data_IF_011434312186
#
_entry.id   IF_011434312186
#
_cell.length_a   1.000
_cell.length_b   1.000
_cell.length_c   1.000
_cell.angle_alpha   90.00
_cell.angle_beta   90.00
_cell.angle_gamma   90.00
#
_symmetry.space_group_name_H-M   'P 1'
#
loop_
_entity.id
_entity.type
_entity.pdbx_description
1 polymer ?
#
# COMPACT_ATOMS: atom_id res chain seq x y z
N UNK A 1 -2.39 17.04 3.73
CA UNK A 1 -3.16 16.30 4.62
C UNK A 1 -2.49 17.90 5.46
N UNK A 2 -1.97 18.90 5.27
CA UNK A 2 -2.23 20.08 6.02
C UNK A 2 -3.64 20.89 6.72
N UNK A 3 -4.43 20.91 5.49
CA UNK A 3 -5.61 21.33 5.90
C UNK A 3 -6.85 20.42 6.46
N UNK A 4 -6.50 19.14 6.03
CA UNK A 4 -7.02 18.05 6.82
C UNK A 4 -7.04 17.72 8.37
N UNK A 5 -5.60 18.16 8.61
CA UNK A 5 -4.92 17.76 9.67
C UNK A 5 -5.48 19.41 10.79
N UNK A 6 -5.39 20.27 10.11
CA UNK A 6 -5.70 21.36 10.71
C UNK A 6 -7.28 21.60 11.12
N UNK A 7 -8.17 20.84 10.12
CA UNK A 7 -9.53 21.02 10.41
C UNK A 7 -9.60 20.32 11.77
N UNK A 8 -9.11 18.70 11.89
CA UNK A 8 -8.92 17.92 12.51
C UNK A 8 -9.11 18.39 14.26
N UNK A 9 -7.74 19.23 13.89
CA UNK A 9 -7.19 20.05 15.83
C UNK A 9 -8.59 20.71 15.89
N UNK A 10 -9.04 21.71 14.83
CA UNK A 10 -9.70 22.67 15.28
C UNK A 10 -11.13 21.83 15.75
N UNK A 11 -11.64 21.29 15.63
CA UNK A 11 -12.86 20.07 15.32
C UNK A 11 -12.88 19.15 16.90
N UNK A 12 -11.81 18.83 17.05
CA UNK A 12 -11.63 17.91 18.17
C UNK A 12 -11.21 18.94 19.57
N UNK A 13 -10.43 20.39 19.02
CA UNK A 13 -10.28 21.21 20.38
C UNK A 13 -8.84 20.61 20.69
N UNK A 14 -8.01 19.92 20.09
CA UNK A 14 -7.16 19.38 20.34
C UNK A 14 -5.91 20.18 19.53
N UNK A 15 -4.46 20.15 19.73
CA UNK A 15 -2.98 20.09 19.01
C UNK A 15 -3.05 19.06 18.05
N UNK A 16 -3.38 18.46 16.68
CA UNK A 16 -2.77 17.29 15.95
C UNK A 16 -1.30 17.66 15.61
N UNK A 17 -0.51 16.83 15.73
CA UNK A 17 1.05 17.10 15.39
C UNK A 17 0.88 16.01 14.37
N UNK A 18 1.24 16.24 13.13
CA UNK A 18 1.48 15.32 11.94
C UNK A 18 2.80 14.66 12.19
N UNK A 19 3.33 13.03 11.47
CA UNK A 19 4.14 12.86 11.92
C UNK A 19 4.21 12.05 10.21
N UNK A 20 5.64 12.01 9.40
CA UNK A 20 5.63 11.46 8.05
C UNK A 20 7.20 10.83 8.42
N UNK A 21 6.78 9.48 7.83
CA UNK A 21 7.73 8.63 7.94
C UNK A 21 8.85 8.51 5.79
N UNK A 22 9.09 7.90 6.12
CA UNK A 22 9.99 8.04 4.60
C UNK A 22 9.08 6.46 4.07
N UNK A 23 9.08 5.66 4.82
CA UNK A 23 8.46 4.20 4.67
C UNK A 23 7.50 3.55 5.84
N UNK A 24 6.85 2.98 5.08
CA UNK A 24 5.92 2.27 6.62
C UNK A 24 6.12 1.59 8.01
N UNK A 25 7.58 1.23 7.80
CA UNK A 25 8.14 0.69 9.06
C UNK A 25 8.26 1.29 9.99
N UNK A 26 8.56 3.06 9.99
CA UNK A 26 8.83 3.88 10.55
C UNK A 26 7.36 4.72 11.32
N UNK A 27 6.37 4.43 10.58
CA UNK A 27 5.33 4.74 11.26
C UNK A 27 4.37 3.45 12.26
N UNK A 28 4.92 2.32 11.16
CA UNK A 28 4.29 0.93 12.65
C UNK A 28 4.83 1.04 13.94
N UNK A 29 6.26 1.72 13.41
CA UNK A 29 7.11 1.17 14.78
C UNK A 29 6.45 3.21 15.84
N UNK A 30 6.44 4.18 15.41
CA UNK A 30 6.07 5.03 16.13
C UNK A 30 4.56 4.82 16.70
N UNK A 31 3.87 3.75 16.12
CA UNK A 31 2.62 3.60 16.71
C UNK A 31 2.77 2.51 17.60
N UNK A 32 3.86 1.64 17.33
CA UNK A 32 4.16 0.86 18.19
C UNK A 32 4.87 1.13 19.72
N UNK A 33 5.25 2.40 19.74
CA UNK A 33 6.13 3.11 20.67
C UNK A 33 5.14 4.34 21.65
N UNK A 34 3.83 4.32 21.15
CA UNK A 34 2.65 5.50 21.33
C UNK A 34 3.14 6.54 20.82
N UNK A 35 3.64 7.00 19.54
CA UNK A 35 4.53 7.83 19.50
C UNK A 35 2.86 8.81 18.03
N UNK A 36 2.47 7.98 17.68
CA UNK A 36 1.79 7.88 16.35
C UNK A 36 0.20 7.57 17.50
N UNK A 37 -0.54 8.11 16.90
CA UNK A 37 -2.54 7.11 18.29
C UNK A 37 -2.88 7.13 16.59
N UNK A 38 -2.73 7.87 15.74
CA UNK A 38 -3.37 7.42 14.15
C UNK A 38 -3.07 7.44 13.09
N UNK A 39 -3.19 6.45 12.14
CA UNK A 39 -2.44 6.51 10.63
C UNK A 39 -3.33 5.92 9.52
N UNK A 40 -3.00 6.70 8.66
CA UNK A 40 -3.32 5.80 7.06
C UNK A 40 -1.75 4.89 7.15
N UNK A 41 -2.63 3.78 6.51
CA UNK A 41 -1.96 2.73 6.11
C UNK A 41 -1.98 2.01 4.91
N UNK A 42 -1.40 1.51 3.71
CA UNK A 42 -2.10 0.42 3.01
C UNK A 42 -2.56 -0.68 4.08
N UNK A 43 -2.95 -1.44 3.26
CA UNK A 43 -3.53 -3.16 3.88
C UNK A 43 -3.09 -3.76 4.47
N UNK A 44 -1.34 -4.36 3.69
CA UNK A 44 -0.11 -5.16 4.22
C UNK A 44 0.31 -4.04 5.54
N UNK A 45 0.81 -2.90 5.33
CA UNK A 45 1.13 -2.35 7.00
C UNK A 45 0.10 -1.75 7.72
N UNK A 46 -0.94 -2.28 7.42
CA UNK A 46 -2.39 -1.92 8.46
C UNK A 46 -2.31 -3.06 9.09
N UNK A 47 -2.14 -4.67 8.58
CA UNK A 47 -1.74 -5.98 9.56
C UNK A 47 -0.75 -6.09 10.08
N UNK A 48 0.05 -4.77 9.64
CA UNK A 48 1.56 -5.25 10.56
C UNK A 48 1.28 -4.77 12.02
N UNK A 49 0.59 -3.48 11.70
CA UNK A 49 0.50 -2.11 13.11
C UNK A 49 -0.74 -3.53 13.81
N UNK A 50 -1.48 -4.01 13.29
CA UNK A 50 -2.45 -4.84 13.88
C UNK A 50 -1.72 -5.77 14.77
N UNK A 51 -0.89 -6.54 14.40
CA UNK A 51 -0.70 -7.44 14.50
C UNK A 51 0.88 -7.40 15.68
N UNK A 52 1.53 -6.16 15.46
CA UNK A 52 2.92 -5.31 16.08
C UNK A 52 2.74 -4.80 17.52
N UNK A 53 2.02 -3.14 16.64
CA UNK A 53 1.95 -1.95 16.97
C UNK A 53 0.34 -1.89 17.77
N UNK A 54 -0.32 -2.90 18.23
CA UNK A 54 -1.13 -2.44 18.74
C UNK A 54 -2.63 -1.53 17.79
N UNK A 55 -2.68 -1.73 16.58
CA UNK A 55 -3.37 -1.23 16.37
C UNK A 55 -4.41 -1.56 16.19
N UNK A 56 -5.88 -1.01 15.46
CA UNK A 56 -7.31 -1.20 14.97
C UNK A 56 -7.82 -0.35 13.96
N UNK A 57 -8.23 -1.11 13.00
CA UNK A 57 -8.82 -0.14 12.07
C UNK A 57 -10.35 0.29 12.42
N UNK A 58 -10.36 1.08 11.98
CA UNK A 58 -11.91 1.34 12.53
C UNK A 58 -12.91 2.59 11.27
N UNK A 59 -11.92 3.28 9.98
CA UNK A 59 -12.31 3.78 9.10
C UNK A 59 -11.66 3.16 7.86
N UNK A 60 -12.24 3.33 6.43
CA UNK A 60 -11.32 2.99 5.32
C UNK A 60 -11.65 4.41 4.55
N UNK A 61 -10.78 4.58 4.15
CA UNK A 61 -10.73 5.55 2.87
C UNK A 61 -11.83 5.33 1.43
N UNK A 62 -11.78 5.98 1.01
CA UNK A 62 -13.00 6.11 -0.21
C UNK A 62 -12.23 6.98 -1.20
N UNK A 63 -12.57 6.46 -2.93
CA UNK A 63 -11.81 7.26 -3.70
C UNK A 63 -12.73 7.80 -4.56
N UNK A 64 -12.30 9.69 -4.62
CA UNK A 64 -13.41 10.62 -5.18
C UNK A 64 -13.93 10.14 -6.31
N UNK A 65 -13.42 9.16 -7.23
CA UNK A 65 -13.70 8.90 -8.51
C UNK A 65 -14.65 7.75 -8.56
N UNK A 66 -15.15 7.46 -7.14
CA UNK A 66 -16.13 6.31 -7.08
C UNK A 66 -15.61 4.63 -7.12
N UNK A 67 -13.99 4.65 -7.58
CA UNK A 67 -13.77 3.78 -7.71
C UNK A 67 -13.64 2.72 -6.55
N UNK A 68 -14.06 1.45 -6.34
CA UNK A 68 -14.47 0.54 -5.17
C UNK A 68 -13.13 -0.19 -4.18
N UNK A 69 -11.78 0.45 -5.13
CA UNK A 69 -10.38 0.37 -4.53
C UNK A 69 -9.65 0.79 -5.53
N UNK A 70 -8.84 0.02 -5.69
CA UNK A 70 -7.19 0.36 -6.47
C UNK A 70 -6.39 -0.72 -6.68
N UNK A 71 -5.78 -0.77 -8.00
CA UNK A 71 -4.87 -1.73 -8.25
C UNK A 71 -3.15 -1.39 -8.67
N UNK A 72 -2.70 -2.93 -7.77
CA UNK A 72 -1.11 -2.85 -7.44
C UNK A 72 -0.77 -3.13 -9.84
N UNK A 73 0.14 -2.13 -9.94
CA UNK A 73 0.61 -2.23 -11.51
C UNK A 73 2.41 -2.67 -11.77
N UNK A 74 2.51 -3.09 -12.60
CA UNK A 74 3.88 -2.92 -12.87
C UNK A 74 4.18 -1.84 -14.30
N UNK A 75 4.88 -1.38 -14.23
CA UNK A 75 5.59 0.17 -15.32
C UNK A 75 6.17 0.22 -15.48
N UNK A 76 6.66 0.25 -16.60
CA UNK A 76 7.95 0.25 -17.70
C UNK A 76 8.08 1.80 -18.38
N UNK A 77 8.83 2.33 -19.28
CA UNK A 77 9.34 3.31 -19.46
C UNK A 77 8.31 3.13 -21.12
N UNK A 78 7.29 4.00 -21.54
CA UNK A 78 6.93 4.01 -22.91
C UNK A 78 7.69 3.62 -24.31
N UNK A 79 9.01 4.31 -24.26
CA UNK A 79 9.93 3.90 -24.96
C UNK A 79 10.27 2.92 -25.19
N UNK A 80 10.36 1.61 -24.00
CA UNK A 80 11.23 0.16 -23.73
C UNK A 80 10.11 -0.82 -24.87
N UNK A 81 10.51 -0.76 -26.05
CA UNK A 81 9.82 -1.69 -26.67
C UNK A 81 10.04 -3.05 -26.51
N UNK A 82 10.92 -3.21 -25.57
CA UNK A 82 11.00 -5.20 -25.60
C UNK A 82 10.10 -5.58 -24.46
N UNK A 83 9.27 -4.31 -23.50
CA UNK A 83 8.35 -4.84 -22.25
C UNK A 83 7.35 -4.05 -22.41
N UNK A 84 6.21 -5.26 -22.46
CA UNK A 84 4.71 -5.08 -22.58
C UNK A 84 3.50 -5.79 -21.52
N UNK A 85 4.39 -6.72 -21.38
CA UNK A 85 3.62 -7.64 -20.50
C UNK A 85 5.00 -8.62 -19.52
N UNK A 86 4.04 -9.06 -18.26
CA UNK A 86 4.62 -9.95 -17.66
C UNK A 86 5.28 -11.17 -18.28
N UNK A 87 4.79 -11.64 -19.60
CA UNK A 87 5.78 -12.77 -20.02
C UNK A 87 7.09 -12.04 -20.44
N UNK A 88 7.36 -10.78 -21.20
CA UNK A 88 8.53 -9.84 -21.24
C UNK A 88 9.06 -9.96 -20.18
N UNK A 89 8.50 -9.45 -19.17
CA UNK A 89 9.46 -9.40 -17.64
C UNK A 89 10.10 -11.00 -17.53
N UNK A 90 9.37 -12.04 -18.02
CA UNK A 90 10.28 -13.48 -17.32
C UNK A 90 11.11 -13.89 -18.49
N UNK A 91 10.96 -13.30 -19.87
CA UNK A 91 11.69 -13.67 -20.78
C UNK A 91 13.11 -13.07 -20.98
N UNK A 92 13.09 -11.41 -20.04
CA UNK A 92 14.40 -10.61 -20.39
C UNK A 92 14.70 -10.54 -18.82
N UNK A 93 14.09 -10.77 -17.29
CA UNK A 93 14.62 -10.97 -16.62
C UNK A 93 15.98 -10.74 -16.10
N UNK A 94 16.82 -11.74 -16.34
CA UNK A 94 18.34 -11.68 -16.21
C UNK A 94 18.86 -10.34 -16.75
N UNK A 95 18.74 -9.72 -17.62
CA UNK A 95 18.82 -8.85 -18.25
C UNK A 95 18.52 -7.08 -17.78
N UNK A 96 17.26 -7.22 -17.17
CA UNK A 96 16.68 -6.18 -16.58
C UNK A 96 17.34 -5.88 -15.08
N UNK A 97 17.00 -4.64 -14.92
CA UNK A 97 16.86 -3.50 -13.61
C UNK A 97 15.39 -3.54 -12.74
N UNK A 98 15.60 -3.85 -11.86
CA UNK A 98 13.55 -3.95 -11.30
C UNK A 98 13.91 -2.98 -10.08
N UNK A 99 12.78 -2.29 -9.98
CA UNK A 99 12.81 -1.55 -8.97
C UNK A 99 11.37 -1.71 -7.81
N UNK A 100 11.55 -2.36 -7.08
CA UNK A 100 10.39 -3.19 -5.93
C UNK A 100 10.01 -2.15 -5.21
N UNK A 101 8.16 -2.49 -4.37
CA UNK A 101 8.09 -1.75 -3.64
C UNK A 101 8.64 -2.12 -2.00
N UNK A 102 8.31 -0.80 -1.36
CA UNK A 102 8.64 -1.26 -0.06
C UNK A 102 7.65 -2.49 0.98
N UNK A 103 8.72 -3.34 1.51
CA UNK A 103 8.41 -4.47 2.51
C UNK A 103 6.86 -4.45 2.79
N UNK A 104 6.64 -3.28 3.39
CA UNK A 104 5.45 -3.23 3.91
C UNK A 104 4.30 -2.64 3.10
N UNK A 105 4.07 -2.76 1.77
CA UNK A 105 3.16 -1.81 1.22
C UNK A 105 2.00 -3.13 0.15
N UNK A 106 1.26 -2.81 0.59
CA UNK A 106 0.36 -4.02 -0.29
C UNK A 106 0.32 -3.92 -1.69
N UNK A 107 0.25 -2.75 -2.55
CA UNK A 107 0.25 -2.65 -4.11
C UNK A 107 1.46 -2.44 -5.01
N UNK A 108 2.56 -2.18 -4.01
CA UNK A 108 4.48 -2.48 -4.00
C UNK A 108 5.14 -3.52 -4.18
N UNK A 109 4.46 -4.10 -3.21
CA UNK A 109 5.05 -5.40 -2.69
C UNK A 109 4.39 -6.73 -2.84
N UNK A 110 3.67 -6.79 -1.98
CA UNK A 110 2.60 -8.07 -1.53
C UNK A 110 1.65 -8.68 -2.87
N UNK A 111 1.26 -7.78 -3.13
CA UNK A 111 -0.09 -8.31 -4.63
C UNK A 111 0.71 -8.91 -5.56
N UNK A 112 2.18 -7.97 -5.93
CA UNK A 112 3.00 -8.53 -7.39
C UNK A 112 3.85 -9.45 -6.68
N UNK A 113 4.07 -9.60 -5.67
CA UNK A 113 5.14 -10.55 -4.75
C UNK A 113 4.20 -11.75 -4.98
N UNK A 114 2.96 -12.34 -4.89
CA UNK A 114 2.34 -13.49 -5.15
C UNK A 114 1.63 -13.26 -6.51
N UNK A 115 0.91 -12.35 -7.24
CA UNK A 115 0.66 -12.67 -8.79
C UNK A 115 1.59 -12.67 -9.70
N UNK A 116 2.86 -12.11 -9.62
CA UNK A 116 3.65 -11.99 -10.72
C UNK A 116 4.10 -12.80 -10.17
N UNK A 117 5.30 -12.56 -9.23
CA UNK A 117 6.58 -13.22 -8.47
C UNK A 117 6.27 -14.79 -8.29
N UNK A 118 5.62 -14.57 -7.22
CA UNK A 118 5.45 -16.29 -6.54
C UNK A 118 4.45 -17.14 -7.71
N UNK A 119 3.45 -16.53 -8.28
CA UNK A 119 3.03 -17.55 -9.06
C UNK A 119 3.94 -18.15 -10.50
N UNK A 120 4.92 -17.29 -11.05
CA UNK A 120 5.75 -17.47 -11.69
C UNK A 120 7.26 -17.81 -11.36
N UNK A 121 7.21 -18.60 -10.01
CA UNK A 121 8.67 -19.21 -9.10
C UNK A 121 9.49 -18.39 -9.17
N UNK A 122 9.25 -16.80 -9.43
CA UNK A 122 10.97 -16.18 -9.51
C UNK A 122 10.70 -15.61 -8.10
N UNK A 123 11.97 -15.54 -7.88
CA UNK A 123 12.32 -14.27 -7.03
C UNK A 123 12.83 -13.49 -6.95
N UNK A 124 12.63 -12.14 -6.79
CA UNK A 124 13.26 -10.87 -7.88
C UNK A 124 14.53 -10.77 -7.31
N UNK A 125 15.01 -11.38 -5.94
CA UNK A 125 16.12 -10.73 -5.15
C UNK A 125 17.30 -11.66 -6.10
N UNK A 126 16.94 -12.06 -6.89
CA UNK A 126 18.47 -13.08 -7.55
C UNK A 126 17.88 -13.52 -8.95
N UNK A 127 16.52 -13.39 -9.48
CA UNK A 127 15.86 -13.51 -10.76
C UNK A 127 16.59 -12.27 -11.72
N UNK A 128 16.75 -10.91 -11.55
CA UNK A 128 17.01 -10.06 -12.57
C UNK A 128 18.24 -9.42 -12.13
N UNK A 129 18.91 -8.84 -13.07
CA UNK A 129 20.33 -8.30 -13.16
C UNK A 129 20.13 -7.27 -12.00
N UNK A 130 19.71 -6.20 -11.63
CA UNK A 130 19.60 -6.07 -10.23
C UNK A 130 18.22 -5.49 -9.60
N UNK A 131 18.22 -5.97 -8.17
CA UNK A 131 16.62 -5.60 -7.94
C UNK A 131 16.98 -4.40 -6.39
N UNK A 132 17.11 -3.38 -6.84
CA UNK A 132 16.26 -2.31 -5.23
C UNK A 132 15.15 -2.18 -5.28
N UNK A 133 14.79 -1.44 -3.77
CA UNK A 133 13.88 -0.81 -3.45
C UNK A 133 13.55 0.64 -3.14
N UNK A 134 11.99 0.63 -3.40
CA UNK A 134 11.86 2.53 -3.26
C UNK A 134 10.34 2.54 -2.78
N UNK A 135 10.33 3.85 -2.58
CA UNK A 135 8.61 4.41 -2.70
C UNK A 135 8.15 4.28 -4.00
N UNK A 136 6.37 4.31 -3.89
CA UNK A 136 5.43 4.62 -5.43
C UNK A 136 6.33 5.81 -6.33
N UNK A 137 6.26 6.63 -5.62
CA UNK A 137 6.69 8.02 -6.22
C UNK A 137 8.46 7.92 -6.56
N UNK A 138 9.25 7.44 -5.96
CA UNK A 138 10.61 7.49 -6.26
C UNK A 138 10.56 6.14 -7.35
N UNK A 139 9.71 5.49 -7.56
CA UNK A 139 9.38 4.32 -8.57
C UNK A 139 9.38 4.87 -10.11
N UNK A 140 8.06 5.24 -9.42
CA UNK A 140 7.63 5.89 -10.85
C UNK A 140 8.57 6.60 -11.85
N UNK A 141 9.50 7.62 -10.93
CA UNK A 141 10.13 8.53 -11.44
C UNK A 141 11.27 7.84 -12.17
N UNK A 142 12.05 6.85 -11.46
CA UNK A 142 13.08 5.86 -11.71
C UNK A 142 12.52 5.73 -13.03
N UNK A 143 11.29 5.20 -12.87
CA UNK A 143 10.89 4.13 -14.59
C UNK A 143 10.99 5.37 -15.77
N UNK A 144 10.46 6.58 -15.07
CA UNK A 144 10.46 7.73 -16.06
C UNK A 144 11.38 8.31 -16.64
N UNK A 145 12.61 8.36 -15.85
CA UNK A 145 14.04 8.69 -16.50
C UNK A 145 14.89 7.43 -16.79
N UNK A 146 14.00 6.07 -16.98
CA UNK A 146 15.06 5.01 -17.24
C UNK A 146 16.22 4.82 -16.66
N UNK A 147 16.20 5.12 -14.76
CA UNK A 147 17.09 4.39 -13.80
C UNK A 147 16.84 3.16 -14.18
N UNK A 148 15.68 2.84 -13.95
CA UNK A 148 15.74 1.83 -14.00
C UNK A 148 14.59 1.04 -15.45
N UNK A 149 14.03 -0.35 -15.79
CA UNK A 149 13.53 -0.78 -16.68
C UNK A 149 12.16 -1.30 -16.55
N UNK A 150 11.98 -1.54 -15.28
CA UNK A 150 10.53 -1.70 -14.21
C UNK A 150 10.22 -1.42 -13.24
N UNK A 151 9.75 -0.94 -12.96
CA UNK A 151 8.93 -1.05 -11.22
C UNK A 151 7.78 -1.37 -10.69
N UNK A 152 7.48 -1.62 -9.66
CA UNK A 152 6.58 -1.85 -9.08
C UNK A 152 5.30 0.13 -8.76
N UNK A 153 4.04 -0.35 -9.00
CA UNK A 153 3.55 0.91 -8.70
C UNK A 153 1.97 0.81 -8.29
N UNK A 154 1.16 1.97 -7.95
CA UNK A 154 -0.13 1.74 -8.21
C UNK A 154 -0.96 2.68 -8.74
N UNK A 155 -2.46 2.50 -9.01
CA UNK A 155 -3.09 3.69 -9.93
C UNK A 155 -3.33 4.84 -9.23
N UNK A 156 -3.75 4.86 -7.62
CA UNK A 156 -3.68 6.32 -7.18
C UNK A 156 -2.10 6.76 -7.01
N UNK A 157 -1.28 5.97 -7.12
CA UNK A 157 0.02 6.70 -7.43
C UNK A 157 -0.09 7.42 -8.60
N UNK A 158 -0.01 7.03 -9.52
CA UNK A 158 -0.04 7.19 -10.97
C UNK A 158 -0.57 8.10 -11.14
N UNK A 159 -2.28 8.64 -10.81
CA UNK A 159 -2.94 9.34 -11.24
C UNK A 159 -2.23 11.12 -9.98
N UNK A 160 -1.76 10.67 -8.88
CA UNK A 160 -0.48 11.76 -8.31
C UNK A 160 0.68 12.08 -9.40
N UNK A 161 1.47 11.27 -10.06
CA UNK A 161 2.12 11.60 -10.91
C UNK A 161 1.63 12.04 -12.19
N UNK A 162 0.50 11.88 -12.37
CA UNK A 162 0.02 12.23 -13.78
C UNK A 162 -0.47 14.42 -13.37
N UNK A 163 -0.92 14.14 -11.98
CA UNK A 163 -1.22 15.79 -11.65
C UNK A 163 0.10 16.43 -11.28
N UNK A 164 0.94 15.86 -10.84
CA UNK A 164 2.28 16.87 -10.43
C UNK A 164 3.72 16.86 -11.21
N UNK A 165 3.64 15.84 -11.74
CA UNK A 165 4.71 15.66 -13.09
C UNK A 165 4.16 14.66 -14.60
N UNK A 166 3.01 15.79 -14.99
CA UNK A 166 2.85 15.10 -16.01
C UNK A 166 3.09 14.72 -17.53
N UNK A 167 4.92 15.68 -17.14
CA UNK A 167 5.67 15.33 -17.93
C UNK A 167 6.34 13.45 -18.51
N UNK A 168 6.37 13.55 -16.75
CA UNK A 168 7.10 12.19 -16.51
C UNK A 168 5.85 10.82 -16.81
N UNK A 169 4.58 11.30 -16.20
CA UNK A 169 3.58 10.49 -16.45
C UNK A 169 3.59 9.80 -17.83
N UNK A 170 3.44 10.74 -18.91
CA UNK A 170 3.70 10.77 -19.95
C UNK A 170 4.18 9.66 -20.82
N UNK A 171 6.27 9.18 -19.75
CA UNK A 171 6.89 8.52 -20.22
C UNK A 171 6.55 7.09 -19.70
N UNK A 172 5.14 6.81 -18.52
CA UNK A 172 5.37 5.48 -18.22
C UNK A 172 3.80 4.94 -19.05
N UNK A 173 4.67 3.59 -18.79
CA UNK A 173 3.11 2.65 -19.73
C UNK A 173 3.29 1.52 -18.55
N UNK A 174 1.82 0.81 -18.30
CA UNK A 174 1.14 0.12 -17.61
C UNK A 174 1.73 -1.00 -18.45
N UNK A 175 2.28 -2.21 -17.63
CA UNK A 175 2.56 -3.43 -18.18
C UNK A 175 1.78 -4.45 -17.44
N UNK A 176 1.15 -4.49 -16.14
CA UNK A 176 0.41 -5.00 -15.92
C UNK A 176 -0.39 -4.74 -15.05
N UNK A 177 -1.84 -5.39 -14.07
CA UNK A 177 -2.51 -5.18 -13.32
C UNK A 177 -2.75 -5.79 -12.66
N UNK A 178 -3.12 -5.87 -11.22
CA UNK A 178 -3.66 -6.58 -10.24
C UNK A 178 -5.25 -6.90 -10.38
N UNK A 179 -5.86 -8.20 -9.74
CA UNK A 179 -6.98 -8.07 -9.02
C UNK A 179 -7.12 -6.85 -8.44
N UNK A 180 -8.26 -6.42 -7.91
CA UNK A 180 -8.75 -5.22 -7.04
C UNK A 180 -8.33 -5.50 -5.34
N UNK A 181 -7.51 -4.38 -4.97
CA UNK A 181 -7.28 -4.36 -3.48
C UNK A 181 -8.08 -3.17 -3.11
N UNK A 182 -8.64 -3.88 -2.24
CA UNK A 182 -9.64 -3.00 -1.31
C UNK A 182 -8.84 -1.53 -0.94
N UNK A 183 -10.05 -0.47 -0.82
CA UNK A 183 -9.44 1.23 -0.13
C UNK A 183 -8.61 0.90 0.79
N UNK A 184 -7.72 1.80 1.07
CA UNK A 184 -6.79 1.90 2.46
C UNK A 184 -7.30 1.88 3.68
N UNK A 185 -7.14 1.71 4.92
CA UNK A 185 -7.45 1.98 6.18
C UNK A 185 -6.77 3.20 6.78
N UNK A 186 -7.62 3.59 8.22
CA UNK A 186 -7.19 4.01 8.98
C UNK A 186 -7.26 3.61 10.36
N UNK A 187 -5.86 3.62 10.85
CA UNK A 187 -5.53 2.83 12.15
C UNK A 187 -5.55 3.74 12.97
N UNK A 188 -6.07 3.09 14.36
CA UNK A 188 -5.86 4.04 15.86
C UNK A 188 -5.20 2.72 16.42
N UNK A 189 -4.35 3.08 17.79
CA UNK A 189 -4.24 2.89 18.70
C UNK A 189 -5.00 2.19 19.22
N UNK A 190 -5.13 1.09 19.96
CA UNK A 190 -6.23 -0.01 20.86
C UNK A 190 -6.42 0.99 22.29
N UNK A 191 -5.22 0.87 22.68
CA UNK A 191 -5.25 1.71 24.15
C UNK A 191 -5.67 3.56 24.33
N UNK A 192 -6.03 4.00 23.31
CA UNK A 192 -7.25 5.13 22.98
C UNK A 192 -7.88 4.89 24.41
N UNK A 193 -8.41 6.71 25.29
CA UNK A 193 -9.83 6.03 25.08
C UNK A 193 -10.88 6.06 24.99
N UNK A 194 -12.10 5.61 25.18
CA UNK A 194 -13.41 5.24 24.35
C UNK A 194 -13.92 6.83 24.38
N UNK A 195 -13.54 7.27 24.83
CA UNK A 195 -13.96 9.20 25.13
C UNK A 195 -13.20 9.78 23.44
N UNK A 196 -11.91 9.27 23.41
CA UNK A 196 -11.11 10.28 22.57
C UNK A 196 -11.38 8.87 21.22
N UNK A 197 -11.58 7.48 21.33
CA UNK A 197 -11.83 6.81 20.00
C UNK A 197 -13.53 7.51 19.29
N UNK A 198 -14.13 7.55 20.50
CA UNK A 198 -15.68 8.15 20.18
C UNK A 198 -15.52 9.21 19.69
N UNK A 199 -14.88 10.65 19.70
CA UNK A 199 -14.43 11.64 19.03
C UNK A 199 -13.25 11.82 17.43
N UNK A 200 -12.36 10.94 17.95
CA UNK A 200 -12.47 10.85 16.31
C UNK A 200 -12.66 10.13 15.24
N UNK A 201 -13.72 8.94 15.64
CA UNK A 201 -14.26 8.30 14.74
C UNK A 201 -15.51 9.31 14.07
N UNK A 202 -15.88 10.01 14.95
CA UNK A 202 -16.89 10.71 14.83
C UNK A 202 -16.38 11.97 13.77
N UNK A 203 -15.09 12.42 14.13
CA UNK A 203 -14.61 13.18 12.96
C UNK A 203 -14.41 12.82 11.89
N UNK A 204 -14.24 11.41 11.49
CA UNK A 204 -13.69 11.05 10.48
C UNK A 204 -14.82 10.74 9.40
N UNK A 205 -15.86 10.05 10.15
CA UNK A 205 -17.12 10.05 9.55
C UNK A 205 -18.40 10.85 9.07
N UNK A 206 -18.42 12.20 9.89
CA UNK A 206 -18.82 13.27 9.42
C UNK A 206 -18.26 13.95 8.70
N UNK A 207 -16.84 14.10 8.25
CA UNK A 207 -15.88 14.98 7.52
C UNK A 207 -16.41 14.92 6.46
N UNK A 208 -16.59 16.25 5.62
CA UNK A 208 -17.52 16.48 3.90
C UNK A 208 -18.96 15.69 4.09
N UNK A 209 -19.64 15.34 5.30
CA UNK A 209 -20.58 14.87 4.95
C UNK A 209 -21.77 15.57 5.54
N UNK A 210 -21.39 16.34 7.03
CA UNK A 210 -22.55 16.67 7.90
C UNK A 210 -22.13 18.20 8.30
N UNK A 211 -22.83 19.25 8.31
CA UNK A 211 -22.39 20.55 9.41
C UNK A 211 -22.11 21.38 7.92
N UNK A 212 -22.15 23.36 8.79
CA UNK A 212 -21.76 24.25 7.21
C UNK A 212 -20.31 24.09 6.31
N UNK A 213 -19.74 23.22 7.07
CA UNK A 213 -18.41 23.45 6.42
C UNK A 213 -18.55 22.10 5.37
N UNK A 214 -19.35 21.29 5.02
CA UNK A 214 -19.30 19.64 4.68
C UNK A 214 -18.82 19.90 3.10
N UNK A 215 -19.11 20.59 2.14
CA UNK A 215 -18.53 20.91 1.32
C UNK A 215 -17.21 21.63 0.74
N UNK A 216 -16.87 22.42 1.58
CA UNK A 216 -14.90 22.83 1.97
C UNK A 216 -13.90 21.54 2.39
N UNK A 217 -15.01 20.39 3.46
CA UNK A 217 -14.25 19.46 3.35
C UNK A 217 -13.76 18.37 2.23
N UNK A 218 -15.33 18.27 1.84
CA UNK A 218 -15.05 17.73 0.41
C UNK A 218 -13.92 18.06 -0.50
N UNK A 219 -13.60 18.99 -0.96
CA UNK A 219 -12.69 19.51 -1.56
C UNK A 219 -11.48 19.61 -0.97
N UNK A 220 -11.39 19.24 0.64
CA UNK A 220 -9.90 18.95 1.37
C UNK A 220 -9.73 17.39 1.00
N UNK A 221 -10.91 16.05 0.99
CA UNK A 221 -10.40 15.11 0.72
C UNK A 221 -10.32 15.03 -0.95
N UNK A 222 -10.93 15.66 -1.57
CA UNK A 222 -10.76 15.57 -3.20
C UNK A 222 -9.17 15.77 -3.27
N UNK A 223 -8.30 16.59 -3.05
CA UNK A 223 -7.24 17.15 -2.74
C UNK A 223 -6.48 15.91 -2.24
N UNK A 224 -6.72 14.73 -1.18
CA UNK A 224 -6.25 13.38 -1.43
C UNK A 224 -6.65 12.75 -2.30
N UNK A 225 -7.48 12.94 -2.95
CA UNK A 225 -8.13 12.10 -4.16
C UNK A 225 -8.98 10.93 -3.00
N UNK A 226 -10.01 11.70 -2.47
CA UNK A 226 -10.99 10.97 -1.45
C UNK A 226 -12.04 11.57 -1.35
N UNK A 227 -12.87 10.55 -0.99
CA UNK A 227 -14.44 11.01 -0.73
C UNK A 227 -14.75 10.74 0.60
N UNK A 228 -15.47 11.47 1.27
CA UNK A 228 -15.65 10.54 2.50
C UNK A 228 -15.80 9.42 3.48
N UNK A 229 -15.03 9.25 4.35
CA UNK A 229 -14.20 8.26 4.58
C UNK A 229 -15.77 7.06 5.41
N UNK A 230 -15.54 5.46 4.72
CA UNK A 230 -16.57 4.92 5.61
C UNK A 230 -16.06 3.95 7.15
N UNK A 231 -16.82 3.45 7.77
CA UNK A 231 -17.03 2.23 8.63
C UNK A 231 -16.17 1.24 8.19
N UNK A 232 -15.27 0.75 9.21
CA UNK A 232 -14.47 -0.39 8.65
C UNK A 232 -14.24 -1.19 9.88
N UNK A 233 -13.57 -2.09 10.02
CA UNK A 233 -12.63 -3.00 10.69
C UNK A 233 -11.51 -3.63 10.24
N UNK A 234 -10.83 -4.50 11.15
CA UNK A 234 -9.86 -4.98 10.87
C UNK A 234 -10.41 -6.62 9.95
N UNK A 235 -11.78 -7.17 9.92
CA UNK A 235 -11.75 -7.87 9.08
C UNK A 235 -11.66 -7.31 7.40
N UNK A 236 -11.66 -6.10 7.10
CA UNK A 236 -11.02 -5.53 5.58
C UNK A 236 -9.83 -6.45 5.53
N UNK A 237 -8.91 -7.12 6.06
CA UNK A 237 -7.55 -7.47 6.15
C UNK A 237 -7.87 -9.45 5.73
N UNK A 238 -8.31 -9.59 5.87
CA UNK A 238 -8.90 -10.99 5.91
C UNK A 238 -8.21 -11.51 4.25
N UNK A 239 -8.59 -10.57 3.30
CA UNK A 239 -7.97 -11.02 1.84
C UNK A 239 -6.81 -11.03 2.44
N UNK A 240 -6.26 -9.92 2.49
CA UNK A 240 -4.62 -9.26 2.77
C UNK A 240 -3.58 -10.54 3.14
N UNK A 241 -4.43 -10.97 4.68
CA UNK A 241 -3.95 -12.02 5.11
C UNK A 241 -3.72 -13.52 4.16
N UNK A 242 -4.85 -13.42 3.70
CA UNK A 242 -4.81 -14.68 3.15
C UNK A 242 -3.92 -15.10 1.77
N UNK A 243 -3.72 -13.37 1.10
CA UNK A 243 -2.46 -13.60 0.38
C UNK A 243 -1.11 -13.52 0.30
N UNK A 244 -0.94 -13.18 1.61
CA UNK A 244 0.41 -12.99 2.45
C UNK A 244 0.47 -14.90 2.72
N UNK A 245 -0.06 -15.54 3.02
CA UNK A 245 -0.25 -17.15 3.37
C UNK A 245 0.29 -17.91 2.10
N UNK A 246 -0.71 -17.40 1.02
CA UNK A 246 -0.76 -17.96 0.09
C UNK A 246 1.20 -17.70 -0.65
N UNK A 247 1.31 -16.43 -0.01
CA UNK A 247 2.53 -15.89 -1.23
C UNK A 247 4.36 -16.84 -0.14
N UNK A 248 3.68 -16.94 1.24
CA UNK A 248 4.57 -17.58 2.29
C UNK A 248 4.74 -18.65 1.61
N UNK A 249 3.23 -19.59 1.46
CA UNK A 249 3.77 -20.78 1.16
C UNK A 249 4.13 -21.07 -0.05
N UNK A 250 4.16 -20.31 -1.41
CA UNK A 250 4.91 -20.74 -2.63
C UNK A 250 6.22 -20.05 -2.43
N UNK A 251 6.44 -19.64 -1.28
CA UNK A 251 8.05 -19.36 -1.40
C UNK A 251 8.58 -20.36 -0.61
N UNK A 252 7.98 -21.39 0.77
CA UNK A 252 8.48 -22.13 1.09
C UNK A 252 8.68 -23.45 0.23
N UNK A 253 7.40 -23.40 -0.86
CA UNK A 253 7.69 -24.51 -1.73
C UNK A 253 8.69 -24.85 -2.54
N UNK A 254 8.97 -23.55 -3.16
CA UNK A 254 9.62 -23.38 -3.67
C UNK A 254 11.37 -23.22 -2.87
N UNK A 255 11.58 -23.28 -2.22
CA UNK A 255 12.54 -23.08 -1.27
C UNK A 255 13.38 -24.13 -1.36
N UNK A 256 14.71 -24.50 -2.00
CA UNK A 256 15.65 -25.86 -2.19
C UNK A 256 16.59 -25.64 -0.85
N UNK A 257 17.10 -25.06 -0.18
CA UNK A 257 17.51 -24.41 0.86
C UNK A 257 16.89 -25.44 2.02
N UNK A 258 15.84 -25.51 2.26
CA UNK A 258 15.09 -26.38 3.43
C UNK A 258 15.03 -28.07 3.69
N UNK A 259 15.20 -28.55 4.68
CA UNK A 259 14.86 -30.09 4.22
C UNK A 259 13.53 -30.33 4.61
N UNK A 260 13.35 -31.49 3.64
CA UNK A 260 11.76 -32.07 3.23
C UNK A 260 10.63 -31.88 4.59
N UNK A 261 11.57 -32.89 5.50
CA UNK A 261 10.26 -32.27 6.92
C UNK A 261 10.09 -31.55 7.32
N UNK A 262 11.08 -30.28 7.00
CA UNK A 262 10.78 -28.92 7.36
C UNK A 262 10.11 -28.03 7.13
N UNK A 263 10.28 -28.23 5.56
CA UNK A 263 9.39 -27.77 4.71
C UNK A 263 8.01 -28.29 4.75
N UNK A 264 7.91 -29.32 5.22
CA UNK A 264 5.84 -29.90 5.38
C UNK A 264 5.56 -29.64 6.68
N UNK A 265 6.84 -29.31 7.57
CA UNK A 265 6.08 -28.75 8.93
C UNK A 265 5.43 -27.25 8.65
N UNK A 266 6.28 -26.18 7.92
CA UNK A 266 6.24 -25.30 7.89
C UNK A 266 4.72 -24.79 6.57
N UNK A 267 4.56 -26.06 5.92
CA UNK A 267 3.76 -25.71 5.16
C UNK A 267 2.09 -26.07 6.11
N UNK A 268 2.51 -27.35 6.55
CA UNK A 268 1.51 -27.58 7.63
C UNK A 268 0.58 -26.38 8.64
N UNK A 269 1.44 -25.90 8.81
CA UNK A 269 1.62 -24.35 10.11
C UNK A 269 0.99 -23.57 9.29
N UNK A 270 1.20 -22.86 7.94
CA UNK A 270 0.49 -22.38 7.30
C UNK A 270 -0.54 -22.50 6.86
N UNK A 271 -0.88 -23.98 6.60
CA UNK A 271 -2.09 -24.56 6.00
C UNK A 271 -3.59 -24.53 7.35
N UNK A 272 -2.84 -23.93 8.72
CA UNK A 272 -3.71 -24.12 9.90
C UNK A 272 -4.11 -22.74 9.90
N UNK A 273 -3.36 -21.69 9.73
CA UNK A 273 -3.90 -20.54 9.50
C UNK A 273 -5.02 -20.02 8.40
#
# INVERSE_FOLDING_TARGET
>A
WDPFLADMGKKLGIKVNAFFAPDYAGVIEAMRFGKVDVAWHGNKSAMEAVDRANGEIFVQTVAADGSPGYWSVLIANKDNAKLNSVDDVIKYGPELTFSNGDPNSTSGYLVPGYYVFGLNKIDPKTYFKQTVSANHESNALAVANKQVDFATNNTENLAKIQKNFPEKYAQIKVIWKSPLIPSDPIVWRKDLSDGDKAKIKDFFLTYGVSGPNAAKEKEVLAGLQWAPFKESNNDQLVPIRILSLFKNRLAIEGDTTIADADKQQKLAEIDSQ
#
